data_IF_056916619216
#
_entry.id   IF_056916619216
#
_cell.length_a   1.000
_cell.length_b   1.000
_cell.length_c   1.000
_cell.angle_alpha   90.00
_cell.angle_beta   90.00
_cell.angle_gamma   90.00
#
_symmetry.space_group_name_H-M   'P 1'
#
loop_
_entity.id
_entity.type
_entity.pdbx_description
1 polymer ?
#
# COMPACT_ATOMS: atom_id res chain seq x y z
N UNK A 1 16.13 -24.59 -10.20
CA UNK A 1 15.97 -24.15 -8.60
C UNK A 1 15.71 -22.30 -8.71
N UNK A 2 14.88 -21.89 -8.59
CA UNK A 2 14.64 -20.45 -8.31
C UNK A 2 14.95 -19.82 -6.84
N UNK A 3 16.42 -19.55 -6.84
CA UNK A 3 16.75 -18.78 -5.42
C UNK A 3 15.71 -18.24 -5.01
N UNK A 4 15.31 -18.83 -3.93
CA UNK A 4 14.42 -17.45 -3.17
C UNK A 4 14.99 -16.44 -2.07
N UNK A 5 15.06 -15.18 -2.39
CA UNK A 5 15.49 -13.79 -2.35
C UNK A 5 14.87 -13.88 -0.61
N UNK A 6 15.48 -14.57 0.18
CA UNK A 6 15.05 -15.03 1.72
C UNK A 6 15.02 -13.08 1.97
N UNK A 7 16.08 -12.43 2.19
CA UNK A 7 15.72 -10.64 2.28
C UNK A 7 14.46 -10.17 2.01
N UNK A 8 14.18 -10.14 0.72
CA UNK A 8 12.95 -9.82 0.52
C UNK A 8 11.42 -10.50 0.70
N UNK A 9 11.89 -12.01 1.71
CA UNK A 9 10.63 -12.22 2.32
C UNK A 9 10.61 -11.67 4.20
N UNK A 10 11.89 -11.51 4.54
CA UNK A 10 11.83 -11.38 5.63
C UNK A 10 11.51 -9.47 5.76
N UNK A 11 11.54 -8.54 4.76
CA UNK A 11 11.54 -6.95 4.32
C UNK A 11 9.72 -7.48 4.27
N UNK A 12 9.29 -8.29 3.81
CA UNK A 12 8.11 -8.11 3.97
C UNK A 12 7.08 -8.73 5.06
N UNK A 13 7.50 -9.68 5.89
CA UNK A 13 7.25 -9.75 6.99
C UNK A 13 7.08 -8.77 8.30
N UNK A 14 8.64 -8.48 8.00
CA UNK A 14 8.56 -6.86 9.17
C UNK A 14 7.53 -5.65 8.90
N UNK A 15 7.45 -5.41 7.20
CA UNK A 15 6.76 -4.63 7.06
C UNK A 15 5.19 -4.80 6.95
N UNK A 16 4.50 -6.46 7.58
CA UNK A 16 3.71 -7.07 7.92
C UNK A 16 3.07 -6.51 9.16
N UNK A 17 4.06 -7.06 9.46
CA UNK A 17 4.18 -7.24 11.30
C UNK A 17 3.81 -5.42 12.02
N UNK A 18 4.56 -4.66 10.90
CA UNK A 18 4.46 -2.80 11.65
C UNK A 18 2.69 -2.40 10.96
N UNK A 19 2.34 -3.01 9.73
CA UNK A 19 1.53 -2.47 9.47
C UNK A 19 0.01 -3.08 10.75
N UNK A 20 0.08 -4.53 11.01
CA UNK A 20 -0.31 -5.04 12.10
C UNK A 20 -0.27 -4.45 13.07
N UNK A 21 0.67 -3.72 13.48
CA UNK A 21 0.70 -2.94 15.24
C UNK A 21 0.12 -1.18 14.75
N UNK A 22 0.44 -0.74 13.76
CA UNK A 22 -0.09 0.47 13.67
C UNK A 22 -1.62 0.31 13.38
N UNK A 23 -2.36 -0.77 12.76
CA UNK A 23 -3.59 -0.99 12.87
C UNK A 23 -4.21 -1.40 14.48
N UNK A 24 -3.78 -2.08 15.07
CA UNK A 24 -4.34 -2.65 16.30
C UNK A 24 -3.98 -1.21 17.31
N UNK A 25 -2.87 -0.57 16.89
CA UNK A 25 -2.70 0.80 17.89
C UNK A 25 -4.17 2.20 17.33
N UNK A 26 -4.30 1.90 16.45
CA UNK A 26 -5.89 2.99 15.88
C UNK A 26 -7.40 2.46 16.52
N UNK A 27 -7.00 0.98 16.68
CA UNK A 27 -7.94 0.42 17.14
C UNK A 27 -8.34 0.75 18.67
N UNK A 28 -7.05 0.45 19.26
CA UNK A 28 -7.24 0.39 20.85
C UNK A 28 -6.99 1.69 21.54
N UNK A 29 -6.76 2.64 20.14
CA UNK A 29 -6.41 4.08 20.83
C UNK A 29 -7.75 4.91 20.34
N UNK A 30 -8.77 4.50 19.73
CA UNK A 30 -10.19 4.91 19.49
C UNK A 30 -10.85 5.73 21.39
N UNK A 31 -11.06 6.94 21.23
CA UNK A 31 -11.31 7.47 22.68
C UNK A 31 -10.63 7.63 24.11
N UNK A 32 -9.11 7.35 23.52
CA UNK A 32 -8.19 7.26 24.87
C UNK A 32 -7.26 8.47 24.52
N UNK A 33 -6.87 9.49 25.27
CA UNK A 33 -5.71 10.21 24.80
C UNK A 33 -4.70 9.30 25.14
N UNK A 34 -3.51 9.57 24.16
CA UNK A 34 -2.73 9.45 24.22
C UNK A 34 -1.57 9.33 24.92
N UNK A 35 -1.42 8.41 25.91
CA UNK A 35 0.10 8.13 26.36
C UNK A 35 1.23 8.46 26.09
N UNK A 36 1.53 9.85 26.17
CA UNK A 36 3.42 10.50 25.92
C UNK A 36 3.90 9.09 26.15
N UNK A 37 4.98 8.20 25.20
CA UNK A 37 5.45 6.95 25.84
C UNK A 37 6.29 6.92 24.55
N UNK A 38 7.54 6.45 24.57
CA UNK A 38 8.52 5.42 23.48
C UNK A 38 7.71 4.73 22.93
N UNK A 39 6.97 3.77 22.77
CA UNK A 39 5.64 3.39 22.07
C UNK A 39 5.29 3.76 21.01
N UNK A 40 4.42 4.68 21.71
CA UNK A 40 3.86 5.61 20.49
C UNK A 40 4.37 6.12 19.74
N UNK A 41 5.95 6.58 20.01
CA UNK A 41 6.51 7.39 19.02
C UNK A 41 7.12 6.65 18.37
N UNK A 42 7.50 5.04 18.20
CA UNK A 42 7.56 4.20 17.58
C UNK A 42 6.31 4.20 16.45
N UNK A 43 5.19 3.82 16.95
CA UNK A 43 4.12 3.35 16.45
C UNK A 43 3.72 4.65 15.56
N UNK A 44 4.05 6.28 15.37
CA UNK A 44 3.60 6.97 14.66
C UNK A 44 5.05 7.16 13.72
N UNK A 45 6.19 6.62 13.90
CA UNK A 45 7.14 6.62 12.88
C UNK A 45 6.83 5.83 11.74
N UNK A 46 5.92 4.34 12.42
CA UNK A 46 5.58 3.57 11.62
C UNK A 46 4.78 3.31 10.65
N UNK A 47 3.56 4.48 11.31
CA UNK A 47 2.33 4.92 10.52
C UNK A 47 2.90 5.57 9.37
N UNK A 48 1.56 4.83 8.20
CA UNK A 48 1.81 5.11 6.71
C UNK A 48 3.43 4.73 6.11
N UNK A 49 4.21 4.54 6.69
CA UNK A 49 5.56 3.68 6.32
C UNK A 49 5.54 2.69 5.86
N UNK A 50 5.14 2.00 6.87
CA UNK A 50 4.97 0.21 6.99
C UNK A 50 3.93 -0.05 5.47
N UNK A 51 3.04 0.35 5.65
CA UNK A 51 1.89 0.14 4.43
C UNK A 51 2.81 0.45 2.99
N UNK A 52 3.83 1.38 3.01
CA UNK A 52 3.99 2.07 1.69
C UNK A 52 5.18 1.00 1.42
N UNK A 53 6.11 0.86 2.63
CA UNK A 53 7.11 -0.26 2.47
C UNK A 53 6.41 -1.75 1.69
N UNK A 54 5.49 -1.91 2.25
CA UNK A 54 4.62 -3.35 1.87
C UNK A 54 4.31 -3.25 0.54
N UNK A 55 3.49 -2.03 -0.14
CA UNK A 55 3.02 -2.02 -1.43
C UNK A 55 4.53 -1.98 -2.36
N UNK A 56 5.41 -1.37 -1.78
CA UNK A 56 6.79 -1.13 -3.00
C UNK A 56 7.21 -2.88 -2.76
N UNK A 57 7.03 -3.61 -1.73
CA UNK A 57 8.02 -5.11 -1.99
C UNK A 57 6.86 -5.98 -2.40
N UNK A 58 5.61 -5.54 -2.70
CA UNK A 58 4.47 -6.48 -3.40
C UNK A 58 4.81 -6.12 -4.90
N UNK A 59 5.07 -5.04 -5.16
CA UNK A 59 5.28 -4.45 -6.44
C UNK A 59 6.78 -4.93 -6.91
N UNK A 60 8.09 -5.04 -6.30
CA UNK A 60 9.33 -6.08 -6.42
C UNK A 60 8.30 -7.30 -6.78
N UNK A 61 7.83 -8.15 -5.71
CA UNK A 61 7.49 -9.53 -6.26
C UNK A 61 6.78 -9.39 -7.33
N UNK A 62 5.80 -8.54 -7.07
CA UNK A 62 4.83 -8.76 -8.98
C UNK A 62 5.73 -8.76 -10.42
N UNK A 63 6.97 -7.75 -9.87
CA UNK A 63 7.63 -7.39 -11.13
C UNK A 63 8.85 -8.78 -11.63
N UNK A 64 9.07 -9.46 -10.46
CA UNK A 64 10.10 -10.42 -10.24
C UNK A 64 9.48 -12.14 -10.93
N UNK A 65 7.98 -11.95 -10.87
CA UNK A 65 7.79 -12.87 -10.71
C UNK A 65 6.95 -12.62 -12.39
N UNK A 66 6.63 -11.66 -12.82
CA UNK A 66 6.44 -11.27 -14.46
C UNK A 66 7.83 -11.41 -14.79
N UNK A 67 8.87 -11.51 -14.94
CA UNK A 67 10.17 -11.86 -15.16
C UNK A 67 10.46 -12.81 -15.87
N UNK A 68 9.89 -13.81 -15.14
CA UNK A 68 9.89 -15.32 -15.27
C UNK A 68 8.68 -15.72 -16.40
N UNK A 69 8.25 -14.60 -16.88
CA UNK A 69 7.05 -15.49 -17.96
C UNK A 69 6.54 -16.15 -18.29
N UNK A 70 5.67 -16.48 -17.34
CA UNK A 70 4.67 -17.40 -17.12
C UNK A 70 3.35 -16.84 -17.31
N UNK A 71 2.27 -17.59 -18.50
CA UNK A 71 0.93 -16.71 -18.57
C UNK A 71 0.23 -17.60 -17.27
N UNK A 72 0.55 -18.07 -16.24
CA UNK A 72 0.03 -18.86 -15.22
C UNK A 72 0.34 -17.77 -14.32
N UNK A 73 1.32 -16.92 -14.37
CA UNK A 73 1.88 -15.92 -13.17
C UNK A 73 0.56 -14.46 -12.95
N UNK A 74 -0.04 -14.19 -14.45
CA UNK A 74 -1.28 -13.14 -14.43
C UNK A 74 -2.17 -13.75 -13.69
N UNK A 75 -3.07 -14.73 -14.18
CA UNK A 75 -4.29 -15.47 -13.47
C UNK A 75 -3.88 -15.75 -12.15
N UNK A 76 -2.74 -16.31 -12.28
CA UNK A 76 -2.49 -16.13 -10.01
C UNK A 76 -2.57 -15.02 -9.77
N UNK A 77 -2.11 -14.15 -10.12
CA UNK A 77 -2.25 -13.06 -9.36
C UNK A 77 -3.57 -12.24 -9.42
N UNK A 78 -4.52 -12.12 -10.23
CA UNK A 78 -5.92 -11.44 -10.04
C UNK A 78 -6.87 -12.62 -9.58
N UNK A 79 -6.69 -14.10 -9.20
CA UNK A 79 -7.26 -14.71 -8.48
C UNK A 79 -6.68 -14.40 -7.26
N UNK A 80 -5.51 -14.12 -6.93
CA UNK A 80 -5.06 -13.28 -5.50
C UNK A 80 -5.95 -11.91 -4.99
N UNK A 81 -5.99 -10.98 -6.41
CA UNK A 81 -6.50 -9.89 -5.74
C UNK A 81 -8.02 -9.62 -5.57
N UNK A 82 -8.59 -11.35 -6.46
CA UNK A 82 -9.75 -10.81 -5.95
C UNK A 82 -10.24 -11.69 -4.53
N UNK A 83 -9.54 -12.90 -4.47
CA UNK A 83 -9.62 -13.12 -2.88
C UNK A 83 -9.48 -12.08 -1.89
N UNK A 84 -8.37 -11.07 -2.18
CA UNK A 84 -8.11 -9.96 -1.27
C UNK A 84 -9.13 -8.99 -0.98
N UNK A 85 -9.96 -8.60 -2.20
CA UNK A 85 -10.74 -7.82 -2.37
C UNK A 85 -11.96 -8.56 -1.71
N UNK A 86 -12.55 -9.35 -2.24
CA UNK A 86 -13.71 -9.90 -1.10
C UNK A 86 -13.33 -9.85 0.46
N UNK A 87 -12.44 -10.21 0.93
CA UNK A 87 -11.73 -10.42 2.21
C UNK A 87 -11.78 -9.09 3.06
N UNK A 88 -11.29 -8.45 1.99
CA UNK A 88 -10.82 -6.70 2.37
C UNK A 88 -12.63 -6.17 2.80
N UNK A 89 -13.65 -6.30 1.62
CA UNK A 89 -14.87 -5.97 1.64
C UNK A 89 -15.71 -6.82 2.94
N UNK A 90 -15.23 -8.01 3.14
CA UNK A 90 -16.29 -8.37 4.18
C UNK A 90 -15.46 -7.67 5.59
N UNK A 91 -14.25 -7.79 5.57
CA UNK A 91 -13.56 -7.10 6.76
C UNK A 91 -13.86 -5.42 7.11
N UNK A 92 -14.06 -5.03 6.05
CA UNK A 92 -14.28 -3.63 6.11
C UNK A 92 -15.76 -3.07 6.64
N UNK A 93 -16.95 -4.07 6.93
CA UNK A 93 -18.21 -4.35 7.35
C UNK A 93 -17.83 -4.09 8.73
N UNK A 94 -16.38 -4.50 9.08
CA UNK A 94 -16.47 -5.05 10.50
C UNK A 94 -15.35 -4.11 11.15
N UNK A 95 -14.80 -3.75 10.66
CA UNK A 95 -13.67 -2.69 10.75
C UNK A 95 -13.58 -1.69 9.28
N UNK A 96 -13.40 -0.19 9.98
CA UNK A 96 -13.90 0.91 8.98
C UNK A 96 -12.35 1.15 8.23
N UNK A 97 -11.25 0.78 9.20
CA UNK A 97 -10.25 1.48 8.71
C UNK A 97 -9.36 0.05 7.69
N UNK A 98 -9.89 -0.38 7.23
CA UNK A 98 -9.21 -2.05 6.45
C UNK A 98 -9.10 -1.13 5.20
N UNK A 99 -7.67 -2.12 5.27
CA UNK A 99 -6.59 -1.64 3.98
C UNK A 99 -6.78 -2.75 2.74
N UNK A 100 -7.03 -3.66 3.35
CA UNK A 100 -6.93 -4.72 2.64
C UNK A 100 -7.50 -4.59 1.10
N UNK A 101 -8.92 -4.18 1.08
CA UNK A 101 -9.34 -4.06 -0.35
C UNK A 101 -8.51 -2.80 -1.03
N UNK A 102 -7.80 -1.89 -0.45
CA UNK A 102 -7.02 -1.07 -1.06
C UNK A 102 -5.80 -1.84 -2.15
N UNK A 103 -5.30 -2.87 -1.10
CA UNK A 103 -4.50 -4.03 -2.10
C UNK A 103 -4.89 -4.75 -3.05
N UNK A 104 -6.21 -5.35 -2.74
CA UNK A 104 -6.79 -5.91 -4.03
C UNK A 104 -6.13 -5.37 -5.60
N UNK A 105 -6.72 -3.50 -5.02
CA UNK A 105 -6.70 -3.00 -6.28
C UNK A 105 -5.43 -2.32 -6.85
N UNK A 106 -4.20 -2.28 -6.19
CA UNK A 106 -2.95 -2.28 -6.45
C UNK A 106 -2.79 -3.41 -7.04
N UNK A 107 -2.47 -4.71 -6.74
CA UNK A 107 -2.43 -5.96 -7.47
C UNK A 107 -3.14 -6.08 -8.91
N UNK A 108 -4.64 -5.56 -8.97
CA UNK A 108 -5.36 -5.57 -10.22
C UNK A 108 -4.57 -4.34 -10.96
N UNK A 109 -4.59 -3.12 -10.62
CA UNK A 109 -3.64 -2.06 -11.05
C UNK A 109 -2.26 -2.68 -11.68
N UNK A 110 -1.64 -3.06 -11.06
CA UNK A 110 -0.37 -3.83 -11.56
C UNK A 110 -0.06 -5.24 -12.16
N UNK A 111 -0.99 -5.44 -12.20
CA UNK A 111 -1.57 -6.54 -13.78
C UNK A 111 -1.60 -5.55 -15.26
N UNK A 112 -2.15 -4.56 -14.82
CA UNK A 112 -2.00 -3.87 -16.61
C UNK A 112 -1.09 -2.76 -16.49
N UNK A 113 -0.17 -2.83 -15.72
CA UNK A 113 1.49 -2.61 -15.64
C UNK A 113 2.20 -3.21 -16.46
N UNK A 114 2.35 -4.53 -15.84
CA UNK A 114 3.50 -5.67 -16.36
C UNK A 114 3.58 -5.78 -17.66
N UNK A 115 3.16 -5.40 -18.72
CA UNK A 115 3.48 -5.30 -20.85
C UNK A 115 3.86 -3.96 -20.65
N UNK A 116 3.99 -2.66 -20.03
CA UNK A 116 4.72 -2.03 -19.95
C UNK A 116 6.19 -1.48 -20.07
N UNK A 117 7.02 -1.01 -20.94
CA UNK A 117 7.83 -0.59 -20.79
C UNK A 117 8.56 0.28 -19.37
N UNK A 118 10.02 -0.24 -19.83
CA UNK A 118 10.12 0.68 -18.51
C UNK A 118 10.26 2.09 -18.38
N UNK A 119 10.17 2.60 -19.73
CA UNK A 119 10.04 4.34 -20.18
C UNK A 119 8.81 4.32 -19.95
N UNK A 120 7.66 3.90 -20.48
CA UNK A 120 6.02 4.00 -19.89
C UNK A 120 5.93 4.06 -18.39
N UNK A 121 6.55 3.10 -17.83
CA UNK A 121 6.14 3.12 -15.85
C UNK A 121 6.77 4.39 -15.75
N UNK A 122 8.25 4.70 -16.25
CA UNK A 122 8.60 6.18 -15.76
C UNK A 122 7.30 7.33 -15.50
N UNK A 123 7.04 7.45 -16.74
CA UNK A 123 6.39 8.53 -17.37
C UNK A 123 4.77 8.24 -16.35
N UNK A 124 4.42 7.19 -16.52
CA UNK A 124 2.75 6.87 -15.24
C UNK A 124 3.48 7.41 -13.93
N UNK A 125 4.42 6.94 -13.60
CA UNK A 125 4.87 7.66 -11.94
C UNK A 125 5.24 8.92 -12.07
N UNK A 126 5.37 9.83 -13.03
CA UNK A 126 5.64 11.11 -13.15
C UNK A 126 4.74 11.47 -13.40
N UNK A 127 3.36 11.36 -14.12
CA UNK A 127 1.79 11.98 -14.35
C UNK A 127 1.61 11.57 -12.70
N UNK A 128 1.45 10.26 -12.42
CA UNK A 128 0.77 10.25 -10.94
C UNK A 128 1.77 11.24 -9.76
N UNK A 129 2.62 11.33 -9.95
CA UNK A 129 3.45 12.28 -8.47
C UNK A 129 2.53 13.57 -9.05
N UNK A 130 2.93 14.28 -10.30
CA UNK A 130 2.77 15.78 -10.81
C UNK A 130 0.76 15.63 -10.26
N UNK A 131 -0.07 14.94 -10.74
CA UNK A 131 -0.97 14.99 -10.24
C UNK A 131 -1.18 15.02 -8.89
N UNK A 132 -1.11 14.32 -7.67
CA UNK A 132 -1.36 14.39 -6.87
C UNK A 132 -0.29 15.36 -6.21
N UNK A 133 0.49 15.91 -6.47
CA UNK A 133 1.72 17.69 -6.48
C UNK A 133 0.49 18.76 -6.12
N UNK A 134 -0.22 18.22 -7.39
CA UNK A 134 -1.18 19.25 -8.38
C UNK A 134 -2.38 19.77 -7.36
N UNK A 135 -2.88 18.45 -7.00
CA UNK A 135 -4.29 18.01 -6.39
C UNK A 135 -3.70 18.49 -4.52
N UNK A 136 -2.62 18.23 -4.40
CA UNK A 136 -2.28 18.85 -3.04
C UNK A 136 -2.50 20.44 -2.84
N UNK A 137 -1.68 20.65 -3.80
CA UNK A 137 -1.30 22.87 -4.07
C UNK A 137 -2.94 23.44 -4.27
N UNK A 138 -4.03 22.64 -4.79
CA UNK A 138 -5.03 22.83 -5.20
C UNK A 138 -5.90 23.11 -3.92
N UNK A 139 -5.47 21.64 -2.65
CA UNK A 139 -6.68 21.48 -1.37
C UNK A 139 -5.69 22.89 -0.30
N UNK A 140 -4.57 22.92 -0.60
CA UNK A 140 -3.82 24.38 -0.04
C UNK A 140 -4.06 25.59 -0.34
N UNK A 141 -4.74 26.03 -0.98
CA UNK A 141 -4.79 27.11 -2.03
C UNK A 141 -6.07 27.56 -1.55
N UNK A 142 -7.31 26.07 -1.43
CA UNK A 142 -8.80 26.24 -1.22
C UNK A 142 -8.82 26.49 0.05
N UNK A 143 -7.97 25.69 1.15
CA UNK A 143 -8.18 26.24 2.47
C UNK A 143 -7.88 27.26 3.08
N UNK A 144 -6.51 27.89 2.03
CA UNK A 144 -6.18 29.76 2.87
C UNK A 144 -7.20 30.27 2.40
N UNK A 145 -7.93 30.28 1.20
CA UNK A 145 -9.18 31.04 1.05
C UNK A 145 -10.08 31.03 1.63
N UNK A 146 -10.38 29.76 2.00
CA UNK A 146 -11.46 29.29 3.18
C UNK A 146 -11.60 30.08 4.59
N UNK A 147 -9.70 30.40 4.88
CA UNK A 147 -9.47 30.77 6.62
C UNK A 147 -9.91 32.30 6.26
N UNK A 148 -9.49 33.10 5.18
CA UNK A 148 -9.29 34.62 5.38
C UNK A 148 -11.00 35.13 4.78
N UNK A 149 -12.25 34.09 5.07
CA UNK A 149 -13.44 34.69 4.92
C UNK A 149 -14.01 34.36 6.80
#
# INVERSE_FOLDING_TARGET
MSERLIGLDVARYLAFVGMVLVNFDIVMSYGVESNEGFFNEVIEQLRGRASATFVVLAGIGLGLSSYKRESQTVNTIVKRSIFLLILGLLNMSIFEGDILHYYAFYFLFGVFLLPFSNRALILVIGILNIGFFGMLLFCLLYTSDAADE
#
